data_IF_074261246056
#
_entry.id   IF_074261246056
#
_cell.length_a   1.000
_cell.length_b   1.000
_cell.length_c   1.000
_cell.angle_alpha   90.00
_cell.angle_beta   90.00
_cell.angle_gamma   90.00
#
_symmetry.space_group_name_H-M   'P 1'
#
loop_
_entity.id
_entity.type
_entity.pdbx_description
1 polymer ?
#
# COMPACT_ATOMS: atom_id res chain seq x y z
N UNK A 1 -16.85 -51.40 25.84
CA UNK A 1 -17.67 -50.14 26.01
C UNK A 1 -16.58 -49.44 26.43
N UNK A 2 -16.09 -48.64 25.31
CA UNK A 2 -15.93 -47.02 25.72
C UNK A 2 -15.76 -45.95 24.57
N UNK A 3 -16.85 -45.62 24.51
CA UNK A 3 -16.91 -44.66 23.31
C UNK A 3 -16.92 -43.02 23.74
N UNK A 4 -16.15 -43.00 24.27
CA UNK A 4 -15.64 -40.91 24.24
C UNK A 4 -14.29 -40.92 23.80
N UNK A 5 -13.95 -40.21 22.74
CA UNK A 5 -13.21 -38.98 22.51
C UNK A 5 -12.85 -38.54 20.65
N UNK A 6 -14.32 -38.60 20.33
CA UNK A 6 -14.21 -38.22 19.12
C UNK A 6 -14.96 -36.45 19.62
N UNK A 7 -13.95 -35.58 18.69
CA UNK A 7 -13.84 -34.39 18.90
C UNK A 7 -13.11 -33.27 19.48
N UNK A 8 -11.96 -33.23 18.69
CA UNK A 8 -11.33 -31.79 19.21
C UNK A 8 -10.08 -32.11 18.41
N UNK A 9 -9.72 -32.15 17.28
CA UNK A 9 -9.03 -32.33 16.45
C UNK A 9 -9.20 -31.91 14.70
N UNK A 10 -9.72 -30.59 14.85
CA UNK A 10 -10.15 -30.05 13.59
C UNK A 10 -9.65 -28.00 13.31
N UNK A 11 -8.99 -27.61 15.01
CA UNK A 11 -8.42 -26.01 14.60
C UNK A 11 -7.70 -25.89 14.42
N UNK A 12 -6.44 -26.65 14.41
CA UNK A 12 -5.28 -26.53 14.93
C UNK A 12 -4.04 -27.06 13.02
N UNK A 13 -4.73 -27.25 12.27
CA UNK A 13 -4.16 -27.72 11.27
C UNK A 13 -3.68 -26.48 9.91
N UNK A 14 -5.03 -25.84 10.14
CA UNK A 14 -5.08 -24.67 9.27
C UNK A 14 -4.22 -23.09 9.89
N UNK A 15 -4.02 -23.17 11.08
CA UNK A 15 -3.12 -21.81 11.61
C UNK A 15 -1.76 -22.56 10.99
N UNK A 16 -1.47 -23.78 11.20
CA UNK A 16 -0.11 -24.24 10.82
C UNK A 16 -0.06 -24.33 9.59
N UNK A 17 -0.53 -24.56 8.47
CA UNK A 17 -0.78 -24.19 7.01
C UNK A 17 -0.50 -22.97 6.43
N UNK A 18 -0.84 -21.61 7.36
CA UNK A 18 -0.66 -20.34 7.29
C UNK A 18 0.34 -20.19 7.70
N UNK A 19 1.01 -20.02 8.94
CA UNK A 19 2.29 -20.42 9.21
C UNK A 19 3.52 -20.85 8.41
N UNK A 20 3.38 -22.21 8.00
CA UNK A 20 4.14 -23.10 7.17
C UNK A 20 4.44 -22.53 5.72
N UNK A 21 3.39 -21.71 5.37
CA UNK A 21 3.43 -20.71 3.64
C UNK A 21 4.45 -19.77 4.08
N UNK A 22 4.49 -19.22 5.30
CA UNK A 22 5.48 -18.05 5.26
C UNK A 22 6.86 -18.03 5.71
N UNK A 23 7.37 -19.28 5.19
CA UNK A 23 8.64 -19.45 5.37
C UNK A 23 9.65 -19.39 3.88
N UNK A 24 8.26 -19.56 2.42
CA UNK A 24 8.69 -18.62 1.63
C UNK A 24 9.31 -17.59 1.48
N UNK A 25 10.56 -16.94 1.72
CA UNK A 25 11.10 -15.76 1.75
C UNK A 25 10.33 -14.60 0.60
N UNK A 26 9.70 -13.74 1.10
CA UNK A 26 8.53 -12.88 0.31
C UNK A 26 10.05 -11.90 -0.21
N UNK A 27 9.75 -11.71 -1.66
CA UNK A 27 10.42 -10.56 -2.31
C UNK A 27 10.25 -9.26 -1.74
N UNK A 28 10.75 -8.99 -1.42
CA UNK A 28 10.34 -7.09 -0.61
C UNK A 28 10.47 -6.17 -2.07
N UNK A 29 8.82 -5.62 -1.96
CA UNK A 29 8.75 -4.84 -3.24
C UNK A 29 9.19 -3.48 -2.91
N UNK A 30 9.58 -2.60 -3.90
CA UNK A 30 9.75 -1.16 -3.45
C UNK A 30 8.00 -0.54 -2.90
N UNK A 31 7.12 -1.18 -3.49
CA UNK A 31 5.86 -0.85 -2.98
C UNK A 31 5.59 -1.09 -1.53
N UNK A 32 5.61 -2.43 -0.95
CA UNK A 32 5.99 -2.73 0.27
C UNK A 32 6.46 -1.55 1.28
N UNK A 33 7.64 -0.98 0.65
CA UNK A 33 8.08 0.15 1.33
C UNK A 33 8.12 1.23 1.29
N UNK A 34 7.02 1.57 0.17
CA UNK A 34 6.22 2.61 0.42
C UNK A 34 5.23 2.58 1.23
N UNK A 35 4.42 1.61 1.37
CA UNK A 35 3.28 1.45 1.91
C UNK A 35 3.58 1.55 3.79
N UNK A 36 4.95 1.55 3.80
CA UNK A 36 4.97 1.13 5.47
C UNK A 36 5.50 0.06 6.09
N UNK A 37 5.54 -1.09 4.90
CA UNK A 37 6.03 -2.53 5.54
C UNK A 37 6.95 -2.97 6.12
N UNK A 38 7.84 -2.79 5.54
CA UNK A 38 9.07 -3.00 5.39
C UNK A 38 10.06 -2.80 6.32
N UNK A 39 10.68 -3.10 6.97
CA UNK A 39 11.96 -3.22 7.81
C UNK A 39 13.29 -3.54 7.82
N UNK A 40 13.76 -2.77 8.86
CA UNK A 40 16.14 -3.37 8.78
C UNK A 40 15.72 -5.12 8.27
N UNK A 41 14.79 -5.42 9.51
CA UNK A 41 14.92 -7.25 9.11
C UNK A 41 13.74 -8.29 8.21
N UNK A 42 13.76 -7.04 7.24
CA UNK A 42 12.08 -7.71 6.59
C UNK A 42 11.09 -6.74 6.67
N UNK A 43 9.67 -7.66 6.25
CA UNK A 43 8.47 -7.54 6.95
C UNK A 43 8.09 -7.12 8.00
N UNK A 44 7.29 -6.16 8.99
CA UNK A 44 7.12 -5.97 9.92
C UNK A 44 6.31 -6.67 10.32
N UNK A 45 6.10 -7.22 11.32
CA UNK A 45 5.05 -8.23 11.66
C UNK A 45 5.03 -7.16 13.19
N UNK A 46 3.39 -6.98 13.21
CA UNK A 46 2.65 -7.23 14.63
C UNK A 46 3.22 -7.72 15.63
N UNK A 47 3.35 -6.70 16.96
CA UNK A 47 3.68 -7.40 18.20
C UNK A 47 4.41 -8.98 18.55
N UNK A 48 5.18 -8.75 18.60
CA UNK A 48 5.33 -9.65 19.91
C UNK A 48 5.94 -8.68 20.68
N UNK A 49 5.63 -8.33 21.48
CA UNK A 49 6.63 -7.29 22.42
C UNK A 49 6.90 -8.50 23.44
N UNK A 50 8.51 -8.46 23.80
CA UNK A 50 9.47 -10.07 24.36
C UNK A 50 8.62 -9.24 25.71
N UNK A 51 8.09 -9.91 26.44
CA UNK A 51 7.76 -9.20 28.12
C UNK A 51 9.00 -8.79 28.83
N UNK A 52 10.28 -9.22 28.57
CA UNK A 52 11.91 -9.41 28.89
C UNK A 52 12.33 -8.20 28.22
N UNK A 53 12.35 -7.44 27.34
CA UNK A 53 13.01 -6.42 26.36
C UNK A 53 12.64 -5.08 26.94
N UNK A 54 13.29 -4.31 27.56
CA UNK A 54 13.21 -2.57 28.17
C UNK A 54 13.76 -1.94 27.09
N UNK A 55 14.46 -2.25 25.86
CA UNK A 55 14.81 -1.60 24.86
C UNK A 55 14.08 -2.06 23.35
N UNK A 56 13.09 -0.49 23.20
CA UNK A 56 12.80 -0.93 22.09
C UNK A 56 14.00 -1.05 20.30
N UNK A 57 13.57 -2.20 20.18
CA UNK A 57 14.15 -2.55 19.05
C UNK A 57 13.85 -1.37 17.67
N UNK A 58 14.89 -1.29 17.40
CA UNK A 58 15.09 -0.50 16.01
C UNK A 58 14.57 -1.88 14.68
N UNK A 59 14.02 -2.91 14.78
CA UNK A 59 13.67 -3.67 13.99
C UNK A 59 12.15 -3.73 14.02
N UNK A 60 11.42 -2.28 14.62
CA UNK A 60 9.88 -2.03 14.01
C UNK A 60 9.62 -0.97 13.46
N UNK A 61 11.00 0.03 13.40
CA UNK A 61 10.90 1.02 12.29
C UNK A 61 10.55 0.98 11.34
N UNK A 62 9.35 1.00 10.02
CA UNK A 62 9.44 1.21 8.92
C UNK A 62 10.66 2.20 7.89
N UNK A 63 11.54 1.18 7.12
CA UNK A 63 12.88 1.83 6.56
C UNK A 63 12.29 2.72 5.46
N UNK A 64 12.86 3.84 5.49
CA UNK A 64 12.19 4.84 4.03
C UNK A 64 12.51 4.18 2.77
N UNK A 65 11.86 4.07 2.12
CA UNK A 65 11.79 4.09 0.55
C UNK A 65 13.25 3.99 -0.23
N UNK A 66 13.64 5.23 0.03
CA UNK A 66 14.71 5.80 -0.74
C UNK A 66 16.08 4.69 -0.28
N UNK A 67 16.36 4.43 1.04
CA UNK A 67 17.15 3.38 1.76
C UNK A 67 17.18 2.10 1.41
N UNK A 68 15.79 1.67 1.02
CA UNK A 68 15.75 0.24 0.10
C UNK A 68 16.48 0.40 -1.51
N UNK A 69 16.22 1.52 -2.13
CA UNK A 69 16.78 1.60 -3.54
C UNK A 69 18.53 1.77 -3.08
N UNK A 70 18.50 2.36 -1.87
CA UNK A 70 20.47 2.63 -2.56
C UNK A 70 21.13 1.48 -1.34
N UNK A 71 20.59 0.64 -0.84
CA UNK A 71 20.78 -1.09 -0.49
C UNK A 71 20.81 -1.90 -1.58
N UNK A 72 20.25 -1.89 -2.66
CA UNK A 72 20.32 -2.23 -3.77
C UNK A 72 21.73 -2.55 -4.41
N UNK A 73 21.92 -3.86 -4.94
CA UNK A 73 23.00 -4.39 -5.37
C UNK A 73 22.98 -3.30 -6.95
N UNK A 74 24.25 -2.56 -7.27
CA UNK A 74 24.15 -1.49 -8.48
C UNK A 74 23.30 -0.34 -7.89
N UNK A 75 23.15 -0.13 -6.91
CA UNK A 75 22.64 1.26 -6.48
C UNK A 75 23.78 2.38 -7.37
N UNK A 76 23.47 3.34 -8.01
CA UNK A 76 23.90 4.81 -8.38
C UNK A 76 24.68 4.94 -7.02
N UNK A 77 25.67 5.47 -7.00
CA UNK A 77 26.31 6.51 -6.31
C UNK A 77 25.71 8.14 -5.86
N UNK A 78 25.54 8.28 -4.56
CA UNK A 78 24.87 9.50 -4.70
C UNK A 78 25.53 10.54 -4.44
N UNK A 79 25.56 11.68 -4.84
CA UNK A 79 25.79 12.98 -4.34
C UNK A 79 25.05 13.75 -4.04
N UNK A 80 25.67 14.92 -3.31
CA UNK A 80 24.34 15.56 -2.56
C UNK A 80 23.56 16.76 -3.32
N UNK A 81 24.58 17.23 -4.20
CA UNK A 81 24.06 17.94 -5.80
C UNK A 81 23.45 17.38 -6.48
N UNK A 82 23.87 15.89 -6.91
CA UNK A 82 22.69 15.63 -8.01
C UNK A 82 22.20 14.07 -7.58
N UNK A 83 21.42 14.12 -7.07
CA UNK A 83 20.80 12.90 -6.59
C UNK A 83 19.74 12.89 -7.13
N UNK A 84 20.22 11.44 -7.84
CA UNK A 84 19.58 11.08 -8.91
C UNK A 84 17.61 10.26 -8.40
N UNK A 85 17.51 10.36 -6.91
CA UNK A 85 15.97 9.70 -6.20
C UNK A 85 15.54 11.42 -5.82
N UNK A 86 16.09 12.44 -5.82
CA UNK A 86 15.68 13.73 -5.54
C UNK A 86 15.18 14.80 -6.38
N UNK A 87 14.80 13.87 -8.02
CA UNK A 87 14.22 14.55 -9.17
C UNK A 87 13.36 16.12 -9.47
N UNK A 88 12.64 15.46 -8.29
CA UNK A 88 11.41 16.71 -7.81
C UNK A 88 12.28 17.68 -7.42
N UNK A 89 13.06 18.11 -7.21
CA UNK A 89 13.71 19.30 -7.22
C UNK A 89 14.34 19.92 -8.02
N UNK A 90 14.41 19.66 -9.47
CA UNK A 90 14.89 20.18 -10.42
C UNK A 90 13.06 20.01 -11.61
N UNK A 91 12.34 20.20 -10.90
CA UNK A 91 10.40 20.35 -11.45
C UNK A 91 10.22 21.69 -11.31
N UNK A 92 9.98 22.26 -12.61
CA UNK A 92 9.48 23.42 -12.79
C UNK A 92 8.19 23.52 -11.90
N UNK A 93 7.76 25.00 -11.49
CA UNK A 93 6.73 25.21 -10.50
C UNK A 93 4.98 25.02 -11.36
N UNK A 94 5.13 24.66 -12.52
CA UNK A 94 3.88 24.01 -13.56
C UNK A 94 3.70 22.88 -13.46
N UNK A 95 5.12 21.74 -13.07
CA UNK A 95 4.64 20.68 -13.07
C UNK A 95 4.44 19.86 -11.72
N UNK A 96 3.36 20.32 -11.36
CA UNK A 96 2.72 19.65 -9.84
C UNK A 96 2.79 18.01 -9.83
N UNK A 97 3.49 17.24 -9.10
CA UNK A 97 2.91 16.22 -8.19
C UNK A 97 1.98 15.83 -7.50
N UNK A 98 0.84 14.72 -7.82
CA UNK A 98 0.20 14.33 -6.77
C UNK A 98 0.20 14.59 -5.53
N UNK A 99 -0.65 14.72 -4.50
CA UNK A 99 -0.54 14.45 -3.51
C UNK A 99 -0.15 13.22 -2.70
N UNK A 100 1.30 13.36 -1.98
CA UNK A 100 2.35 12.45 -1.84
C UNK A 100 1.30 11.11 -0.73
N UNK A 101 0.31 11.38 -0.22
CA UNK A 101 -0.54 10.27 0.62
C UNK A 101 -1.27 9.89 -0.03
N UNK A 102 -2.26 10.73 -0.89
CA UNK A 102 -2.90 9.79 -1.91
C UNK A 102 -2.04 8.63 -2.72
N UNK A 103 -0.50 9.42 -2.90
CA UNK A 103 0.03 8.22 -3.99
C UNK A 103 0.61 6.72 -3.40
N UNK A 104 1.07 7.37 -1.61
CA UNK A 104 1.27 6.31 -0.89
C UNK A 104 0.12 5.37 -0.32
N UNK A 105 -1.42 5.84 -1.05
CA UNK A 105 -2.28 4.99 -0.55
C UNK A 105 -2.81 3.88 -1.71
N UNK A 106 -2.31 4.67 -3.14
CA UNK A 106 -2.67 3.77 -4.08
C UNK A 106 -1.35 2.45 -4.36
N UNK A 107 -0.08 2.85 -4.33
CA UNK A 107 0.92 1.94 -3.38
C UNK A 107 0.46 0.88 -2.54
N UNK A 108 -0.01 1.34 -1.62
CA UNK A 108 -0.24 0.36 -0.37
C UNK A 108 -1.61 -0.74 -1.04
N UNK A 109 -2.63 0.09 -1.93
CA UNK A 109 -3.29 -0.91 -2.75
C UNK A 109 -3.36 -1.77 -3.66
N UNK A 110 -2.00 -1.41 -4.43
CA UNK A 110 -1.15 -2.26 -5.51
C UNK A 110 -0.59 -3.13 -4.85
N UNK A 111 0.23 -3.03 -3.84
CA UNK A 111 1.30 -4.18 -3.31
C UNK A 111 -0.16 -5.39 -2.63
N UNK A 112 -0.92 -4.86 -2.15
CA UNK A 112 -2.14 -6.03 -1.75
C UNK A 112 -2.24 -6.38 -2.59
N UNK A 113 -3.04 -5.87 -3.67
CA UNK A 113 -3.46 -6.20 -4.97
C UNK A 113 -2.43 -7.64 -5.59
N UNK A 114 -1.31 -7.21 -5.96
CA UNK A 114 -0.37 -8.04 -6.52
C UNK A 114 0.03 -9.12 -5.50
N UNK A 115 -0.26 -9.11 -3.91
CA UNK A 115 0.30 -10.06 -3.10
C UNK A 115 -0.75 -11.14 -2.99
N UNK A 116 -2.20 -10.58 -3.21
CA UNK A 116 -3.35 -11.56 -3.18
C UNK A 116 -3.52 -12.04 -4.57
N UNK A 117 -3.60 -11.99 -6.02
CA UNK A 117 -3.40 -12.06 -7.17
C UNK A 117 -2.20 -12.94 -7.59
N UNK A 118 -1.18 -12.78 -7.26
CA UNK A 118 0.10 -13.62 -7.74
C UNK A 118 -0.26 -15.31 -7.45
N UNK A 119 -1.01 -15.46 -6.08
CA UNK A 119 -1.78 -16.97 -5.46
C UNK A 119 -2.17 -17.57 -5.98
N UNK A 120 -2.47 -17.49 -6.92
CA UNK A 120 -3.77 -18.27 -7.83
C UNK A 120 -2.98 -18.49 -8.73
N UNK A 121 -3.38 -19.92 -8.88
CA UNK A 121 -2.79 -20.83 -10.02
C UNK A 121 -3.05 -20.50 -11.28
N UNK A 122 -2.54 -20.06 -12.46
CA UNK A 122 -2.74 -19.89 -13.44
C UNK A 122 -3.41 -18.31 -13.82
N UNK A 123 -3.03 -17.64 -12.82
CA UNK A 123 -3.13 -16.42 -13.35
C UNK A 123 -1.61 -15.63 -13.67
N UNK A 124 -1.01 -14.92 -14.97
CA UNK A 124 -0.44 -14.34 -14.92
C UNK A 124 -0.68 -12.68 -14.60
N UNK A 125 -0.29 -12.67 -13.49
CA UNK A 125 -0.11 -11.13 -13.11
C UNK A 125 0.62 -10.02 -13.85
N UNK A 126 0.01 -9.42 -15.20
CA UNK A 126 1.35 -8.86 -16.12
C UNK A 126 1.99 -7.66 -15.44
N UNK A 127 1.19 -7.29 -13.72
CA UNK A 127 2.07 -6.19 -12.94
C UNK A 127 2.17 -5.22 -13.87
N UNK A 128 1.35 -4.60 -14.34
CA UNK A 128 0.94 -3.29 -15.28
C UNK A 128 0.91 -2.11 -14.52
N UNK A 129 1.06 -2.32 -13.15
CA UNK A 129 1.21 -0.83 -12.41
C UNK A 129 2.94 -0.93 -12.28
N UNK A 130 3.42 -0.24 -12.82
CA UNK A 130 5.09 0.21 -12.47
C UNK A 130 4.82 1.36 -11.35
N UNK A 131 5.93 1.93 -11.32
CA UNK A 131 6.33 3.20 -10.79
C UNK A 131 5.87 4.38 -11.96
N UNK A 132 6.05 4.34 -12.90
CA UNK A 132 5.38 5.17 -14.02
C UNK A 132 4.25 5.04 -14.26
N UNK A 133 3.38 4.17 -14.31
CA UNK A 133 1.90 4.11 -14.43
C UNK A 133 1.20 4.12 -13.24
N UNK A 134 1.94 4.04 -11.60
CA UNK A 134 1.17 4.64 -10.52
C UNK A 134 1.31 6.02 -10.41
N UNK A 135 2.18 6.97 -11.26
CA UNK A 135 2.82 8.02 -10.94
C UNK A 135 0.86 8.68 -11.45
N UNK A 136 1.30 8.00 -13.10
CA UNK A 136 0.14 8.83 -14.34
C UNK A 136 -1.04 8.20 -13.70
N UNK A 137 -1.36 6.99 -12.93
CA UNK A 137 -2.65 7.13 -11.92
C UNK A 137 -2.99 8.28 -10.83
N UNK A 138 -2.07 8.09 -10.25
CA UNK A 138 -2.13 9.56 -9.14
C UNK A 138 -2.61 10.85 -10.01
N UNK A 139 -1.57 11.45 -11.13
CA UNK A 139 -2.21 12.79 -11.76
C UNK A 139 -3.66 12.25 -12.59
N UNK A 140 -3.70 11.73 -13.13
CA UNK A 140 -5.33 11.64 -13.42
C UNK A 140 -6.62 11.28 -12.26
N UNK A 141 -6.26 10.85 -11.13
CA UNK A 141 -7.17 10.50 -10.13
C UNK A 141 -7.55 11.83 -9.15
N UNK A 142 -6.04 12.69 -9.09
CA UNK A 142 -6.12 14.18 -8.65
C UNK A 142 -7.29 15.11 -9.74
N UNK A 143 -6.52 14.63 -10.95
CA UNK A 143 -7.32 15.97 -11.86
C UNK A 143 -8.91 15.47 -12.16
N UNK A 144 -9.02 13.83 -12.18
CA UNK A 144 -10.50 13.89 -12.43
C UNK A 144 -11.68 14.08 -11.22
N UNK A 145 -10.50 13.93 -9.87
CA UNK A 145 -11.46 14.42 -8.63
C UNK A 145 -11.65 15.82 -8.83
N UNK A 146 -10.38 17.06 -9.24
CA UNK A 146 -10.92 18.52 -9.06
C UNK A 146 -11.67 18.63 -10.38
N UNK A 147 -11.87 18.04 -11.26
CA UNK A 147 -12.59 18.50 -12.55
C UNK A 147 -14.12 17.63 -12.05
N UNK A 148 -14.51 16.59 -11.30
CA UNK A 148 -15.78 16.43 -11.06
C UNK A 148 -16.41 17.37 -9.74
N UNK A 149 -15.20 17.51 -8.78
CA UNK A 149 -15.85 18.35 -7.56
C UNK A 149 -15.49 19.71 -8.02
N UNK A 150 -15.36 20.54 -9.03
CA UNK A 150 -15.11 21.76 -9.47
C UNK A 150 -14.37 22.43 -8.25
N UNK A 151 -14.20 23.80 -8.87
CA UNK A 151 -13.02 24.75 -8.09
C UNK A 151 -13.05 24.24 -6.64
N UNK A 152 -14.01 24.06 -6.01
CA UNK A 152 -14.18 24.24 -4.42
C UNK A 152 -14.72 22.67 -3.71
N UNK A 153 -15.37 22.25 -4.52
CA UNK A 153 -15.60 20.94 -4.23
C UNK A 153 -17.03 21.15 -3.12
N UNK A 154 -17.69 22.27 -3.13
CA UNK A 154 -18.51 22.63 -2.20
C UNK A 154 -19.93 22.09 -3.31
N UNK A 155 -20.88 21.48 -2.15
CA UNK A 155 -21.95 20.34 -2.72
C UNK A 155 -21.88 19.34 -3.11
N UNK A 156 -20.67 18.99 -3.44
CA UNK A 156 -20.37 17.75 -3.91
C UNK A 156 -21.23 16.30 -3.23
N UNK A 157 -21.45 15.97 -2.20
CA UNK A 157 -22.29 14.95 -1.39
C UNK A 157 -23.31 15.71 -1.06
N UNK A 158 -24.29 16.76 -1.52
CA UNK A 158 -25.32 17.19 -1.13
C UNK A 158 -26.40 16.75 -1.48
N UNK A 159 -27.31 15.82 -1.73
CA UNK A 159 -28.65 15.54 -2.43
C UNK A 159 -29.17 16.71 -2.59
N UNK A 160 -29.78 16.47 -3.68
CA UNK A 160 -30.93 17.68 -3.75
C UNK A 160 -32.63 17.14 -3.51
N UNK A 161 -32.87 17.64 -2.39
CA UNK A 161 -34.29 17.24 -2.27
C UNK A 161 -34.77 18.10 -3.20
N UNK A 162 -35.36 17.36 -4.19
CA UNK A 162 -36.11 17.65 -5.02
C UNK A 162 -37.19 18.40 -4.63
N UNK A 163 -38.02 19.53 -4.77
CA UNK A 163 -39.11 19.61 -3.91
C UNK A 163 -40.18 19.39 -4.94
N UNK A 164 -41.01 18.67 -4.66
CA UNK A 164 -42.42 17.96 -4.90
C UNK A 164 -43.27 18.94 -4.88
N UNK A 165 -42.65 20.26 -6.04
CA UNK A 165 -43.81 21.35 -6.47
C UNK A 165 -44.85 20.35 -6.78
N UNK A 166 -45.97 20.83 -5.53
CA UNK A 166 -47.36 19.75 -5.44
C UNK A 166 -48.19 20.90 -6.99
N UNK A 167 -48.88 20.13 -8.12
CA UNK A 167 -49.45 20.60 -9.03
C UNK A 167 -50.52 20.85 -7.90
N UNK A 168 -51.51 21.85 -8.00
CA UNK A 168 -52.75 21.95 -7.45
C UNK A 168 -53.41 22.80 -8.63
N UNK A 169 -54.42 20.96 -8.94
CA UNK A 169 -55.54 21.40 -9.81
C UNK A 169 -56.06 22.21 -9.64
N UNK A 170 -56.73 23.41 -10.49
CA UNK A 170 -57.83 24.64 -10.30
C UNK A 170 -59.10 23.49 -10.47
#
# INVERSE_FOLDING_TARGET
MDRHQVLKRTGQTDHERSEMQRTKTQIITLYDAVAGRVGYEGFLTEQQSSRYRDTASTSHVAVPPEEILFRRKGAPVRFAEDDVYEADRHLEPHHRLPDSDLLKTIHAYAADYYNHTSKTPGNVDIRSLDETALLAVGILLEEASAHALGTTGDLAFVESSEAVVGEDPA
#
